data_IF_984949349788
#
_entry.id   IF_984949349788
#
_cell.length_a   1.000
_cell.length_b   1.000
_cell.length_c   1.000
_cell.angle_alpha   90.00
_cell.angle_beta   90.00
_cell.angle_gamma   90.00
#
_symmetry.space_group_name_H-M   'P 1'
#
loop_
_entity.id
_entity.type
_entity.pdbx_description
1 polymer ?
#
# COMPACT_ATOMS: atom_id res chain seq x y z
N UNK A 1 6.46 86.93 0.84
CA UNK A 1 7.04 85.53 1.44
C UNK A 1 6.21 85.39 2.61
N UNK A 2 4.99 84.87 2.08
CA UNK A 2 5.09 82.93 1.92
C UNK A 2 4.61 82.75 3.33
N UNK A 3 3.20 82.46 3.80
CA UNK A 3 2.57 81.44 3.82
C UNK A 3 2.06 80.72 4.54
N UNK A 4 1.24 80.11 5.03
CA UNK A 4 1.08 79.00 6.29
C UNK A 4 0.53 77.84 5.97
N UNK A 5 1.17 76.93 5.81
CA UNK A 5 0.80 75.49 5.96
C UNK A 5 1.26 74.40 6.75
N UNK A 6 0.07 73.80 7.21
CA UNK A 6 0.22 72.23 8.42
C UNK A 6 0.42 71.15 8.02
N UNK A 7 1.15 70.65 9.08
CA UNK A 7 1.41 69.10 8.39
C UNK A 7 0.83 68.15 8.05
N UNK A 8 0.76 68.03 6.85
CA UNK A 8 -0.01 66.67 6.23
C UNK A 8 0.55 65.33 6.94
N UNK A 9 -0.23 65.16 7.49
CA UNK A 9 -0.66 63.75 8.00
C UNK A 9 -0.32 62.61 7.05
N UNK A 10 1.19 62.28 6.84
CA UNK A 10 1.57 61.11 5.82
C UNK A 10 0.03 59.70 6.78
N UNK A 11 -0.86 59.44 5.70
CA UNK A 11 -1.48 57.89 5.73
C UNK A 11 -0.64 56.73 5.71
N UNK A 12 -0.26 56.25 7.27
CA UNK A 12 0.37 54.94 6.94
C UNK A 12 -0.66 54.11 5.97
N UNK A 13 0.07 53.38 5.32
CA UNK A 13 -0.39 51.90 4.50
C UNK A 13 -0.33 51.15 5.41
N UNK A 14 -1.90 50.37 5.39
CA UNK A 14 -2.00 49.48 5.88
C UNK A 14 -1.83 48.47 5.35
N UNK A 15 -0.27 47.74 5.53
CA UNK A 15 -0.16 46.73 4.55
C UNK A 15 -1.06 45.28 4.84
N UNK A 16 -2.14 45.14 4.23
CA UNK A 16 -2.88 43.90 4.13
C UNK A 16 -2.00 42.59 4.29
N UNK A 17 -1.33 42.13 5.79
CA UNK A 17 -1.06 41.02 6.27
C UNK A 17 -2.12 40.30 5.48
N UNK A 18 -1.75 39.52 4.07
CA UNK A 18 -2.18 38.38 3.95
C UNK A 18 -2.09 37.42 4.85
N UNK A 19 -3.30 36.57 5.57
CA UNK A 19 -2.63 35.52 6.11
C UNK A 19 -2.43 34.47 5.22
N UNK A 20 -1.28 33.56 6.10
CA UNK A 20 -1.36 32.67 5.24
C UNK A 20 -1.79 31.81 6.00
N UNK A 21 -2.98 30.90 5.70
CA UNK A 21 -3.46 29.69 6.57
C UNK A 21 -2.71 29.00 6.04
N UNK A 22 -1.82 28.73 7.24
CA UNK A 22 -0.89 27.13 7.12
C UNK A 22 -2.12 25.84 7.39
N UNK A 23 -2.54 25.23 5.88
CA UNK A 23 -3.45 24.43 6.13
C UNK A 23 -2.68 22.85 6.62
N UNK A 24 -3.30 22.06 7.58
CA UNK A 24 -2.18 20.80 7.37
C UNK A 24 -2.44 19.94 6.54
N UNK A 25 -1.56 19.22 6.32
CA UNK A 25 -1.19 18.09 4.61
C UNK A 25 -2.22 17.66 4.60
N UNK A 26 -3.14 16.91 6.28
CA UNK A 26 -4.39 16.09 6.05
C UNK A 26 -5.29 16.27 5.32
N UNK A 27 -5.38 17.72 5.19
CA UNK A 27 -6.31 18.69 4.33
C UNK A 27 -6.28 18.32 3.11
N UNK A 28 -5.35 17.81 2.08
CA UNK A 28 -5.34 17.66 0.83
C UNK A 28 -5.22 15.78 0.69
N UNK A 29 -5.43 15.42 1.55
CA UNK A 29 -5.53 13.39 1.58
C UNK A 29 -7.20 13.59 1.34
N UNK A 30 -7.75 12.97 0.24
CA UNK A 30 -8.57 12.61 0.18
C UNK A 30 -9.40 10.93 0.81
N UNK A 31 -10.04 11.15 1.88
CA UNK A 31 -10.51 10.30 2.73
C UNK A 31 -11.85 9.75 2.59
N UNK A 32 -12.53 9.95 1.38
CA UNK A 32 -13.74 9.79 0.67
C UNK A 32 -13.59 8.16 0.41
N UNK A 33 -13.62 7.06 1.23
CA UNK A 33 -13.46 5.54 1.21
C UNK A 33 -15.01 5.36 1.01
N UNK A 34 -15.34 4.14 0.02
CA UNK A 34 -16.31 3.97 -0.26
C UNK A 34 -16.32 2.60 0.27
N UNK A 35 -17.48 1.99 0.65
CA UNK A 35 -17.33 0.03 0.75
C UNK A 35 -17.56 -0.06 -0.56
N UNK A 36 -16.39 -1.49 -1.20
CA UNK A 36 -16.75 -1.96 -2.25
C UNK A 36 -16.52 -3.12 -2.16
N UNK A 37 -17.33 -4.46 -2.32
CA UNK A 37 -17.60 -5.84 -2.46
C UNK A 37 -16.80 -6.25 -3.89
N UNK A 38 -16.10 -7.14 -3.62
CA UNK A 38 -15.35 -7.91 -4.10
C UNK A 38 -15.65 -9.31 -4.21
N UNK A 39 -15.62 -10.08 -5.36
CA UNK A 39 -16.21 -11.19 -4.97
C UNK A 39 -14.98 -12.29 -5.74
N UNK A 40 -14.07 -13.41 -5.45
CA UNK A 40 -13.10 -14.34 -6.01
C UNK A 40 -13.94 -15.46 -5.89
N UNK A 41 -14.26 -16.27 -6.78
CA UNK A 41 -14.61 -17.57 -6.83
C UNK A 41 -15.67 -17.60 -5.80
N UNK A 42 -16.01 -18.99 -4.36
CA UNK A 42 -16.81 -18.47 -3.48
C UNK A 42 -16.26 -17.54 -2.13
N UNK A 43 -15.15 -16.75 -2.49
CA UNK A 43 -14.60 -15.90 -1.35
C UNK A 43 -15.53 -14.23 -1.94
N UNK A 44 -16.05 -13.71 -0.75
CA UNK A 44 -16.36 -12.21 -1.22
C UNK A 44 -15.92 -11.88 0.58
N UNK A 45 -15.01 -10.43 -0.24
CA UNK A 45 -14.45 -9.57 0.38
C UNK A 45 -15.22 -8.06 0.46
N UNK A 46 -15.51 -7.44 1.34
CA UNK A 46 -15.41 -6.02 1.96
C UNK A 46 -14.69 -5.20 2.15
N UNK A 47 -14.54 -4.45 1.51
CA UNK A 47 -13.45 -3.17 1.29
C UNK A 47 -13.64 -1.96 1.62
N UNK A 48 -13.12 -1.17 2.43
CA UNK A 48 -13.16 0.76 2.09
C UNK A 48 -11.66 0.52 0.81
N UNK A 49 -12.30 1.60 0.37
CA UNK A 49 -11.33 2.23 -0.57
C UNK A 49 -11.69 3.63 -1.50
N UNK A 50 -11.14 3.81 -2.41
CA UNK A 50 -11.23 4.90 -3.42
C UNK A 50 -11.61 4.49 -4.53
N UNK A 51 -12.08 5.47 -5.33
CA UNK A 51 -13.10 5.40 -6.80
C UNK A 51 -12.31 5.81 -7.74
N UNK A 52 -11.42 6.83 -7.48
CA UNK A 52 -10.47 7.09 -8.38
C UNK A 52 -9.38 7.65 -7.95
N UNK A 53 -7.76 7.81 -8.10
CA UNK A 53 -7.01 8.29 -8.20
C UNK A 53 -6.99 9.66 -7.39
N UNK A 54 -6.20 9.88 -6.29
CA UNK A 54 -6.12 11.25 -6.16
C UNK A 54 -5.27 12.02 -7.19
N UNK A 55 -4.67 13.16 -6.75
CA UNK A 55 -3.39 13.66 -7.55
C UNK A 55 -2.42 13.69 -7.19
N UNK A 56 -2.41 13.14 -6.08
CA UNK A 56 -1.22 12.30 -5.13
C UNK A 56 -0.44 11.10 -5.21
N UNK A 57 0.44 10.91 -6.51
CA UNK A 57 1.22 9.29 -6.44
C UNK A 57 1.28 8.25 -5.39
N UNK A 58 1.45 9.07 -4.06
CA UNK A 58 2.38 8.22 -3.04
C UNK A 58 0.75 7.86 -2.19
N UNK A 59 -0.34 8.55 -2.67
CA UNK A 59 -1.20 7.75 -1.98
C UNK A 59 -2.70 6.72 -3.00
N UNK A 60 -1.54 6.27 -4.18
CA UNK A 60 -1.96 5.29 -4.82
C UNK A 60 -2.86 3.96 -4.40
N UNK A 61 -1.89 3.68 -3.27
CA UNK A 61 -2.18 2.57 -2.46
C UNK A 61 -3.82 2.75 -1.84
N UNK A 62 -4.68 3.52 -2.10
CA UNK A 62 -6.01 3.85 -1.22
C UNK A 62 -6.71 3.08 -2.99
N UNK A 63 -6.42 2.62 -3.85
CA UNK A 63 -7.23 2.29 -4.97
C UNK A 63 -7.32 0.60 -4.98
N UNK A 64 -7.73 -0.19 -5.59
CA UNK A 64 -7.83 -1.32 -5.96
C UNK A 64 -7.15 -1.59 -7.59
N UNK A 65 -5.93 -2.01 -8.04
CA UNK A 65 -5.41 -1.80 -9.43
C UNK A 65 -5.89 -3.08 -9.27
N UNK A 66 -5.68 -3.09 -11.28
CA UNK A 66 -6.12 -4.33 -12.11
C UNK A 66 -5.69 -5.51 -11.58
N UNK A 67 -3.84 -5.38 -11.34
CA UNK A 67 -3.58 -6.59 -11.28
C UNK A 67 -3.68 -7.67 -9.93
N UNK A 68 -3.68 -6.42 -9.18
CA UNK A 68 -4.49 -7.08 -7.58
C UNK A 68 -5.69 -8.27 -7.91
N UNK A 69 -6.59 -7.88 -9.00
CA UNK A 69 -7.82 -8.29 -8.96
C UNK A 69 -7.42 -9.16 -9.55
N UNK A 70 -5.96 -9.35 -10.80
CA UNK A 70 -6.04 -10.84 -11.55
C UNK A 70 -5.42 -11.93 -10.71
N UNK A 71 -4.66 -10.99 -9.50
CA UNK A 71 -3.43 -12.36 -8.28
C UNK A 71 -4.49 -13.05 -7.73
N UNK A 72 -5.87 -12.36 -7.58
CA UNK A 72 -7.06 -13.17 -6.48
C UNK A 72 -8.01 -13.53 -7.29
N UNK A 73 -8.44 -13.36 -8.61
CA UNK A 73 -8.53 -14.26 -9.13
C UNK A 73 -8.07 -15.72 -9.07
N UNK A 74 -6.58 -15.67 -9.76
CA UNK A 74 -5.79 -16.58 -10.06
C UNK A 74 -5.70 -17.35 -8.43
N UNK A 75 -5.28 -16.83 -7.11
CA UNK A 75 -5.02 -17.22 -6.06
C UNK A 75 -6.32 -18.02 -5.28
N UNK A 76 -7.81 -17.36 -5.83
CA UNK A 76 -8.85 -18.13 -5.61
C UNK A 76 -9.49 -19.34 -6.05
N UNK A 77 -8.81 -19.49 -7.25
CA UNK A 77 -8.73 -20.64 -8.42
C UNK A 77 -7.97 -21.95 -7.78
N UNK A 78 -6.36 -21.37 -7.13
CA UNK A 78 -5.18 -21.78 -6.46
C UNK A 78 -4.86 -21.61 -5.78
N UNK A 79 -6.22 -22.00 -4.25
CA UNK A 79 -5.56 -22.01 -3.16
C UNK A 79 -4.43 -22.80 -2.43
N UNK A 80 -3.91 -23.73 -3.05
CA UNK A 80 -2.81 -24.56 -2.73
C UNK A 80 -1.57 -23.78 -2.89
N UNK A 81 -1.58 -22.72 -3.56
CA UNK A 81 -0.42 -21.96 -3.77
C UNK A 81 0.12 -21.06 -2.71
N UNK A 82 -0.32 -20.43 -1.40
CA UNK A 82 -0.82 -19.68 -0.54
C UNK A 82 -1.38 -20.80 0.97
N UNK A 83 -2.02 -21.65 0.86
CA UNK A 83 -2.75 -22.48 1.81
C UNK A 83 -1.86 -22.70 2.88
N UNK A 84 -1.52 -23.09 4.27
CA UNK A 84 -1.21 -22.73 5.25
C UNK A 84 0.24 -22.19 5.34
N UNK A 85 0.78 -21.38 4.52
CA UNK A 85 1.56 -21.13 4.89
C UNK A 85 1.77 -19.49 5.58
N UNK A 86 2.70 -19.25 5.72
CA UNK A 86 3.30 -17.75 6.23
C UNK A 86 3.41 -16.59 4.92
N UNK A 87 2.83 -16.05 4.92
CA UNK A 87 2.93 -14.75 3.52
C UNK A 87 3.27 -13.79 4.06
N UNK A 88 4.18 -12.50 3.02
CA UNK A 88 4.75 -11.14 3.29
C UNK A 88 4.19 -10.48 1.82
N UNK A 89 2.83 -9.54 1.79
CA UNK A 89 2.44 -8.96 0.65
C UNK A 89 3.16 -7.58 0.59
N UNK A 90 4.01 -7.47 -0.43
CA UNK A 90 4.57 -6.19 -1.00
C UNK A 90 3.98 -5.47 -1.38
N UNK A 91 4.19 -3.65 -0.83
CA UNK A 91 2.93 -2.44 -1.43
C UNK A 91 1.27 -3.22 -1.80
N UNK A 92 0.98 -3.64 -0.33
CA UNK A 92 -0.56 -4.09 -0.22
C UNK A 92 -1.44 -3.24 -0.64
N UNK A 93 -1.53 -1.42 -0.91
CA UNK A 93 -2.65 -0.79 -1.39
C UNK A 93 -3.74 -1.08 0.06
N UNK A 94 -4.69 -1.21 -0.66
CA UNK A 94 -5.95 -1.41 0.42
C UNK A 94 -5.98 -2.71 0.86
N UNK A 95 -5.08 -3.88 0.96
CA UNK A 95 -4.64 -5.19 1.35
C UNK A 95 -5.97 -5.99 0.89
N UNK A 96 -6.42 -6.11 -0.54
CA UNK A 96 -7.54 -6.95 -1.14
C UNK A 96 -7.16 -8.02 -0.91
N UNK A 97 -5.48 -8.35 -1.45
CA UNK A 97 -4.85 -9.93 -1.62
C UNK A 97 -4.57 -10.42 -0.52
N UNK A 98 -4.01 -9.70 0.16
CA UNK A 98 -4.04 -10.60 1.84
C UNK A 98 -4.76 -10.84 2.65
N UNK A 99 -5.43 -10.12 2.58
CA UNK A 99 -6.87 -9.88 3.23
C UNK A 99 -8.01 -11.97 2.63
N UNK A 100 -7.89 -11.78 1.19
CA UNK A 100 -7.96 -12.76 0.55
C UNK A 100 -7.12 -13.93 1.16
N UNK A 101 -5.83 -13.96 1.47
CA UNK A 101 -4.77 -15.07 1.10
C UNK A 101 -5.63 -15.46 2.79
N UNK A 102 -5.65 -14.41 3.97
CA UNK A 102 -6.10 -14.79 5.32
C UNK A 102 -6.98 -15.38 5.47
N UNK A 103 -7.61 -15.79 4.65
CA UNK A 103 -8.50 -17.44 4.22
C UNK A 103 -8.48 -18.58 4.08
N UNK A 104 -7.12 -18.34 3.62
CA UNK A 104 -6.40 -20.06 3.29
C UNK A 104 -4.83 -20.18 4.17
N UNK A 105 -4.44 -19.13 4.34
CA UNK A 105 -3.05 -19.28 5.03
C UNK A 105 -3.12 -19.03 6.64
N UNK A 106 -1.63 -19.71 6.82
CA UNK A 106 -1.39 -19.63 8.52
C UNK A 106 -1.09 -18.11 8.97
N UNK A 107 -0.63 -17.33 8.01
CA UNK A 107 -0.06 -15.80 8.47
C UNK A 107 0.32 -14.81 7.13
N UNK A 108 -0.55 -13.58 7.21
CA UNK A 108 -0.25 -12.75 6.31
C UNK A 108 -0.11 -11.19 7.08
N UNK A 109 1.27 -11.03 6.56
CA UNK A 109 1.90 -9.95 7.10
C UNK A 109 1.16 -9.09 5.46
N UNK A 110 0.57 -7.92 5.47
CA UNK A 110 0.44 -6.91 4.67
C UNK A 110 1.46 -5.76 4.82
N UNK A 111 1.86 -5.09 3.77
CA UNK A 111 3.34 -4.07 4.13
C UNK A 111 2.94 -2.54 2.99
N UNK A 112 3.03 -1.52 3.98
CA UNK A 112 2.89 -0.37 2.70
C UNK A 112 4.00 0.26 3.04
N UNK A 113 4.69 1.39 2.23
CA UNK A 113 5.22 2.51 2.85
C UNK A 113 4.68 3.65 3.37
N UNK A 114 3.10 3.53 3.06
CA UNK A 114 3.05 5.20 3.27
C UNK A 114 1.83 4.88 4.74
N UNK A 115 1.98 6.13 5.37
CA UNK A 115 0.81 5.59 6.56
C UNK A 115 -0.40 6.33 6.39
N UNK A 116 -1.07 6.60 5.35
CA UNK A 116 -2.50 6.79 4.59
C UNK A 116 -2.85 5.54 4.43
N UNK A 117 -1.70 4.63 3.62
CA UNK A 117 -2.20 3.55 3.23
C UNK A 117 -2.44 2.44 4.37
N UNK A 118 -1.44 2.80 5.18
CA UNK A 118 -1.71 1.52 6.49
C UNK A 118 -2.99 1.95 7.48
N UNK A 119 -3.11 3.54 7.21
CA UNK A 119 -4.83 3.11 8.49
C UNK A 119 -5.69 2.39 7.53
N UNK A 120 -5.56 2.77 6.36
CA UNK A 120 -6.57 2.67 5.16
C UNK A 120 -6.64 0.90 5.55
N UNK A 121 -5.81 -0.01 5.47
CA UNK A 121 -5.39 -1.77 5.45
C UNK A 121 -5.81 -1.74 6.86
N UNK A 122 -5.44 -1.47 7.86
CA UNK A 122 -5.94 -1.78 9.23
C UNK A 122 -7.64 -1.72 9.26
N UNK A 123 -8.05 -0.31 8.83
CA UNK A 123 -9.36 -0.20 9.16
C UNK A 123 -9.85 -1.64 8.23
N UNK A 124 -9.43 -1.97 7.10
CA UNK A 124 -10.19 -3.05 6.04
C UNK A 124 -9.80 -4.88 7.04
N UNK A 125 -8.63 -4.67 7.37
CA UNK A 125 -8.36 -6.14 8.06
C UNK A 125 -9.45 -5.89 9.42
N UNK A 126 -9.62 -4.77 10.58
CA UNK A 126 -10.68 -5.04 11.24
C UNK A 126 -12.16 -5.15 10.69
N UNK A 127 -12.78 -4.62 9.81
CA UNK A 127 -13.87 -4.87 9.45
C UNK A 127 -13.80 -6.27 8.76
N UNK A 128 -13.52 -7.34 8.76
CA UNK A 128 -13.28 -8.26 8.13
C UNK A 128 -13.81 -9.29 9.32
N UNK A 129 -14.79 -10.04 8.67
CA UNK A 129 -15.59 -11.09 10.19
C UNK A 129 -14.45 -11.86 10.54
N UNK A 130 -14.56 -12.36 12.09
CA UNK A 130 -13.72 -12.87 12.64
C UNK A 130 -14.18 -14.34 11.87
N UNK A 131 -14.90 -14.90 11.71
CA UNK A 131 -15.63 -15.99 10.76
C UNK A 131 -14.54 -16.54 9.92
N UNK A 132 -13.75 -17.12 10.26
CA UNK A 132 -12.83 -17.92 8.82
C UNK A 132 -11.26 -18.45 9.64
N UNK A 133 -11.10 -19.76 10.35
CA UNK A 133 -9.87 -19.78 10.82
C UNK A 133 -9.63 -19.38 12.14
N UNK A 134 -10.27 -19.19 13.32
CA UNK A 134 -9.48 -18.02 14.28
C UNK A 134 -8.28 -18.11 14.21
N UNK A 135 -7.00 -18.69 13.96
CA UNK A 135 -5.96 -18.77 13.92
C UNK A 135 -5.18 -17.86 12.98
N UNK A 136 -5.66 -17.59 12.42
CA UNK A 136 -4.75 -17.14 10.82
C UNK A 136 -4.17 -15.44 11.15
N UNK A 137 -3.22 -15.31 11.26
CA UNK A 137 -2.45 -13.78 12.45
C UNK A 137 -2.56 -13.11 10.73
N UNK A 138 -3.33 -11.53 10.89
CA UNK A 138 -3.44 -11.07 9.64
C UNK A 138 -3.36 -9.61 10.36
N UNK A 139 -1.91 -9.17 9.80
CA UNK A 139 -1.17 -7.84 10.42
C UNK A 139 -0.48 -6.82 9.18
N UNK A 140 -0.96 -5.63 9.67
CA UNK A 140 -0.31 -4.31 8.65
C UNK A 140 1.17 -4.19 9.47
N UNK A 141 2.07 -3.96 8.57
CA UNK A 141 3.12 -3.58 9.16
C UNK A 141 4.05 -2.20 8.17
N UNK A 142 4.78 -1.18 8.72
CA UNK A 142 5.50 -0.37 7.89
C UNK A 142 6.79 -1.11 6.99
N UNK A 143 6.78 -1.13 5.60
CA UNK A 143 7.59 -1.86 4.75
C UNK A 143 8.06 -0.44 3.56
N UNK A 144 8.90 0.92 4.20
CA UNK A 144 9.21 1.50 2.81
C UNK A 144 10.54 0.28 2.24
N UNK A 145 10.46 0.09 0.71
CA UNK A 145 11.60 -0.60 -0.21
C UNK A 145 12.94 -0.24 0.06
N UNK A 146 14.07 -0.73 0.73
CA UNK A 146 14.98 -0.45 0.55
C UNK A 146 15.81 0.10 1.78
N UNK A 147 14.63 0.16 2.93
CA UNK A 147 14.71 0.79 4.50
C UNK A 147 14.80 -0.43 5.25
N UNK A 148 16.55 -0.27 5.68
CA UNK A 148 16.91 -1.63 6.54
C UNK A 148 16.23 -1.24 7.82
N UNK A 149 15.60 -0.35 8.61
CA UNK A 149 15.37 -0.52 9.96
C UNK A 149 14.05 -1.14 9.78
N UNK A 150 13.14 -0.77 8.53
CA UNK A 150 11.73 -1.28 8.76
C UNK A 150 11.85 -3.04 8.50
N UNK A 151 12.75 -3.45 7.53
CA UNK A 151 12.98 -4.78 7.65
C UNK A 151 13.24 -5.24 8.36
N UNK A 152 14.65 -4.53 9.33
CA UNK A 152 14.99 -5.65 10.09
C UNK A 152 13.64 -5.56 11.43
N UNK A 153 12.56 -4.78 11.48
CA UNK A 153 11.55 -5.08 12.45
C UNK A 153 11.45 -6.07 12.26
N UNK A 154 10.56 -6.02 11.04
CA UNK A 154 9.71 -7.39 10.63
C UNK A 154 10.39 -8.12 10.66
N UNK A 155 11.76 -8.57 10.23
CA UNK A 155 12.78 -9.98 10.49
C UNK A 155 12.76 -10.99 12.00
N UNK A 156 12.66 -9.80 12.82
CA UNK A 156 12.60 -9.77 14.34
C UNK A 156 11.79 -10.47 14.59
N UNK A 157 10.20 -9.69 14.48
CA UNK A 157 8.75 -10.18 14.43
C UNK A 157 8.26 -11.70 14.32
N UNK A 158 9.49 -11.65 12.79
CA UNK A 158 9.08 -12.68 12.50
C UNK A 158 10.26 -14.18 12.34
N UNK A 159 11.08 -14.50 12.96
CA UNK A 159 12.25 -14.89 12.64
C UNK A 159 12.36 -16.32 12.12
N UNK A 160 11.02 -16.94 11.82
CA UNK A 160 10.69 -17.87 10.81
C UNK A 160 10.74 -17.77 9.17
N UNK A 161 10.77 -16.69 9.18
CA UNK A 161 10.08 -15.91 7.87
C UNK A 161 9.80 -15.95 6.98
N UNK A 162 8.94 -15.95 5.69
CA UNK A 162 7.53 -16.51 4.85
C UNK A 162 7.93 -16.98 3.79
N UNK A 163 7.38 -18.04 3.77
CA UNK A 163 7.28 -19.10 2.58
C UNK A 163 6.83 -18.55 0.95
N UNK A 164 6.47 -17.60 1.50
CA UNK A 164 5.57 -16.64 -0.12
C UNK A 164 5.53 -15.43 0.26
N UNK A 165 6.21 -14.86 -1.26
CA UNK A 165 6.22 -13.33 -1.28
C UNK A 165 5.32 -12.85 -2.08
N UNK A 166 3.86 -11.98 -2.21
CA UNK A 166 3.12 -11.21 -3.21
C UNK A 166 3.70 -9.90 -3.26
N UNK A 167 3.61 -9.37 -4.76
CA UNK A 167 3.25 -8.58 -4.74
C UNK A 167 2.48 -7.95 -6.12
N UNK A 168 1.68 -7.34 -6.42
CA UNK A 168 0.56 -6.61 -7.52
C UNK A 168 0.47 -5.34 -7.76
N UNK A 169 0.90 -4.67 -8.86
CA UNK A 169 0.78 -3.72 -9.12
C UNK A 169 2.21 -2.82 -9.02
N UNK A 170 3.35 -3.33 -8.51
CA UNK A 170 4.25 -2.73 -7.51
C UNK A 170 5.65 -2.87 -8.57
N UNK A 171 5.38 -3.10 -9.75
CA UNK A 171 6.41 -2.44 -10.57
C UNK A 171 6.52 -1.11 -11.13
N UNK A 172 5.92 0.17 -10.78
CA UNK A 172 5.40 0.94 -11.28
C UNK A 172 6.99 1.97 -11.14
N UNK A 173 8.16 1.04 -10.10
CA UNK A 173 8.95 1.78 -9.53
C UNK A 173 10.65 0.79 -9.21
N UNK A 174 10.25 -0.28 -10.22
CA UNK A 174 11.09 -1.20 -11.22
C UNK A 174 12.43 -0.93 -11.68
N UNK A 175 11.99 0.71 -12.65
CA UNK A 175 13.07 1.42 -13.17
C UNK A 175 14.33 2.16 -12.36
N UNK A 176 14.20 1.80 -11.01
CA UNK A 176 15.20 2.46 -9.75
C UNK A 176 15.84 1.72 -9.29
N UNK A 177 15.20 0.57 -8.88
CA UNK A 177 16.12 -0.38 -8.16
C UNK A 177 17.15 -1.50 -9.03
N UNK A 178 17.03 -1.32 -10.47
CA UNK A 178 18.07 -1.84 -10.78
C UNK A 178 19.64 -1.61 -10.74
N UNK A 179 20.04 -0.60 -10.07
CA UNK A 179 21.11 0.16 -10.15
C UNK A 179 22.08 -0.43 -9.25
N UNK A 180 21.73 -0.85 -8.08
CA UNK A 180 22.22 -1.92 -6.80
C UNK A 180 22.27 -2.92 -7.10
N UNK A 181 23.43 -3.72 -7.26
CA UNK A 181 24.01 -5.21 -6.78
C UNK A 181 23.05 -6.07 -7.46
N UNK A 182 23.72 -6.73 -8.68
CA UNK A 182 24.18 -8.63 -8.83
C UNK A 182 22.77 -9.55 -9.38
N UNK A 183 23.00 -9.65 -10.27
CA UNK A 183 22.57 -11.02 -11.41
C UNK A 183 21.23 -10.61 -11.92
N UNK A 184 21.14 -9.97 -13.33
CA UNK A 184 20.85 -10.64 -14.69
C UNK A 184 19.62 -11.54 -14.46
N UNK A 185 18.13 -10.85 -13.81
CA UNK A 185 16.98 -11.49 -14.81
C UNK A 185 16.37 -10.28 -15.93
N UNK A 186 17.06 -10.21 -17.05
CA UNK A 186 16.63 -9.65 -18.16
C UNK A 186 15.19 -9.55 -18.55
N UNK A 187 14.99 -8.43 -17.98
CA UNK A 187 13.64 -7.66 -19.25
C UNK A 187 12.93 -8.74 -19.79
N UNK A 188 12.10 -9.19 -19.87
CA UNK A 188 10.97 -9.78 -20.62
C UNK A 188 9.47 -9.92 -19.76
N UNK A 189 9.27 -8.40 -19.43
CA UNK A 189 7.70 -8.02 -19.99
C UNK A 189 7.25 -6.83 -19.09
N UNK A 190 7.14 -5.70 -20.15
CA UNK A 190 6.77 -4.92 -19.53
C UNK A 190 5.30 -4.65 -19.28
N UNK A 191 4.44 -5.79 -19.24
CA UNK A 191 3.23 -6.21 -19.50
C UNK A 191 2.53 -7.50 -18.38
N UNK A 192 3.76 -7.65 -17.30
CA UNK A 192 3.05 -8.87 -16.30
C UNK A 192 2.75 -7.71 -14.72
N UNK A 193 1.60 -7.42 -14.34
CA UNK A 193 1.04 -7.07 -13.27
C UNK A 193 1.78 -7.16 -11.89
N UNK A 194 1.82 -8.59 -11.80
CA UNK A 194 1.68 -9.86 -11.09
C UNK A 194 2.73 -10.69 -10.35
N UNK A 195 3.65 -10.80 -9.33
CA UNK A 195 5.14 -11.72 -9.10
C UNK A 195 4.65 -12.17 -7.65
N UNK A 196 4.46 -13.52 -7.51
CA UNK A 196 4.50 -14.30 -6.91
C UNK A 196 5.97 -15.24 -6.78
N UNK A 197 6.20 -15.03 -5.33
CA UNK A 197 7.78 -16.02 -5.10
C UNK A 197 7.53 -16.93 -4.02
N UNK A 198 7.75 -18.17 -4.67
CA UNK A 198 8.03 -19.13 -3.69
C UNK A 198 8.92 -19.30 -2.82
N UNK A 199 9.28 -19.55 -1.65
CA UNK A 199 10.29 -20.17 -1.37
C UNK A 199 10.44 -21.88 -1.04
N UNK A 200 11.31 -22.92 -1.28
CA UNK A 200 10.94 -24.24 -0.69
C UNK A 200 12.60 -24.40 -0.28
N UNK A 201 12.46 -25.09 0.60
CA UNK A 201 14.33 -25.87 1.03
C UNK A 201 14.98 -25.71 0.32
N UNK A 202 14.37 -26.26 -1.23
CA UNK A 202 15.41 -26.55 -2.20
C UNK A 202 15.90 -25.41 -3.40
N UNK A 203 14.67 -24.91 -3.44
CA UNK A 203 14.20 -23.34 -4.68
C UNK A 203 13.68 -22.23 -4.70
N UNK A 204 13.72 -21.42 -5.57
CA UNK A 204 12.36 -19.93 -4.81
C UNK A 204 12.45 -20.63 -6.62
N UNK A 205 11.00 -20.09 -6.53
CA UNK A 205 9.49 -20.09 -7.50
C UNK A 205 9.63 -19.10 -7.93
N UNK A 206 9.29 -18.46 -9.00
CA UNK A 206 9.38 -17.12 -9.63
C UNK A 206 7.63 -17.33 -10.48
N UNK A 207 6.47 -17.44 -10.41
CA UNK A 207 5.40 -17.11 -11.16
C UNK A 207 4.29 -15.82 -10.82
N UNK A 208 5.07 -15.44 -12.39
CA UNK A 208 4.71 -14.34 -13.28
C UNK A 208 2.98 -14.36 -13.95
N UNK A 209 2.26 -13.70 -13.66
CA UNK A 209 0.77 -13.87 -13.71
C UNK A 209 0.21 -12.76 -15.36
#
# INVERSE_FOLDING_TARGET
MADSGSPSKLREGEEEEDDVICLDPSFFVDRSYEMTTFTFGSQVLHLLCLRAASTDFDLTGQLVWPGAVLMNTYLSEHPETVKNHSIIELGSGVGITGILCSRFCKEVILTDHNDEVLEIIKKNIEMQPCSGNANTALKAEKLEWGNNVHLGSIIEKHPAGFDVILGADIYILLTFLVYCDLTSILILSLSIPCVIYRYTHMSVELTIL
#
